data_IF_881013058263
#
_entry.id   IF_881013058263
#
_cell.length_a   1.000
_cell.length_b   1.000
_cell.length_c   1.000
_cell.angle_alpha   90.00
_cell.angle_beta   90.00
_cell.angle_gamma   90.00
#
_symmetry.space_group_name_H-M   'P 1'
#
loop_
_entity.id
_entity.type
_entity.pdbx_description
1 polymer ?
#
# COMPACT_ATOMS: atom_id res chain seq x y z
N UNK A 1 -7.63 -27.30 6.05
CA UNK A 1 -5.95 -27.10 6.36
C UNK A 1 -6.30 -25.79 4.94
N UNK A 2 -5.81 -24.49 5.22
CA UNK A 2 -5.89 -23.85 3.89
C UNK A 2 -4.27 -23.76 3.66
N UNK A 3 -3.95 -24.29 2.57
CA UNK A 3 -2.55 -24.23 2.30
C UNK A 3 -2.74 -22.71 1.07
N UNK A 4 -1.98 -21.55 1.88
CA UNK A 4 -1.99 -20.33 1.70
C UNK A 4 -1.41 -20.61 0.18
N UNK A 5 -0.86 -20.18 -0.82
CA UNK A 5 -0.77 -20.23 -1.92
C UNK A 5 -0.24 -18.53 -1.99
N UNK A 6 0.53 -18.57 -1.03
CA UNK A 6 1.36 -16.67 -0.74
C UNK A 6 2.33 -17.08 -1.92
N UNK A 7 1.85 -15.89 -3.12
CA UNK A 7 3.56 -15.51 -4.06
C UNK A 7 4.66 -15.39 -3.95
N UNK A 8 5.80 -15.75 -4.19
CA UNK A 8 6.99 -15.35 -4.08
C UNK A 8 6.86 -13.85 -3.33
N UNK A 9 6.70 -12.75 -4.04
CA UNK A 9 6.95 -11.44 -4.14
C UNK A 9 5.63 -10.90 -2.63
N UNK A 10 4.91 -11.62 -2.71
CA UNK A 10 4.04 -11.16 -1.13
C UNK A 10 4.83 -11.34 -0.31
N UNK A 11 5.29 -12.77 -0.06
CA UNK A 11 6.47 -13.10 0.95
C UNK A 11 7.45 -12.33 1.04
N UNK A 12 7.84 -12.08 -0.01
CA UNK A 12 9.12 -10.95 -0.03
C UNK A 12 8.91 -9.87 0.96
N UNK A 13 7.38 -8.94 0.40
CA UNK A 13 7.08 -7.94 1.18
C UNK A 13 7.31 -8.16 2.71
N UNK A 14 6.28 -9.10 3.27
CA UNK A 14 6.05 -9.05 4.44
C UNK A 14 7.81 -9.70 5.49
N UNK A 15 8.75 -10.31 4.67
CA UNK A 15 9.48 -10.13 5.39
C UNK A 15 11.29 -9.38 5.09
N UNK A 16 10.31 -8.47 4.02
CA UNK A 16 11.26 -7.23 3.72
C UNK A 16 12.16 -6.51 4.99
N UNK A 17 10.92 -6.08 5.99
CA UNK A 17 11.38 -5.30 7.13
C UNK A 17 12.20 -5.97 7.99
N UNK A 18 11.59 -7.50 8.31
CA UNK A 18 12.60 -8.53 9.13
C UNK A 18 14.14 -8.98 8.60
N UNK A 19 14.26 -8.33 7.37
CA UNK A 19 15.31 -8.86 6.53
C UNK A 19 16.41 -7.70 6.32
N UNK A 20 15.38 -6.18 6.67
CA UNK A 20 16.46 -4.99 6.78
C UNK A 20 17.18 -5.05 8.03
N UNK A 21 15.73 -5.02 9.20
CA UNK A 21 16.21 -5.08 10.79
C UNK A 21 17.53 -6.27 11.25
N UNK A 22 17.40 -7.33 10.49
CA UNK A 22 18.83 -8.66 10.35
C UNK A 22 20.03 -8.15 9.58
N UNK A 23 19.65 -7.01 9.14
CA UNK A 23 20.70 -6.92 8.07
C UNK A 23 21.35 -5.89 9.17
N UNK A 24 20.86 -4.91 9.29
CA UNK A 24 21.16 -3.82 10.30
C UNK A 24 21.75 -4.28 11.81
N UNK A 25 21.36 -4.84 12.34
CA UNK A 25 22.10 -6.24 13.23
C UNK A 25 23.43 -6.23 12.78
N UNK A 26 23.42 -6.98 11.72
CA UNK A 26 24.72 -7.90 11.70
C UNK A 26 25.89 -7.15 11.26
N UNK A 27 25.39 -5.46 10.26
CA UNK A 27 26.15 -4.79 9.78
C UNK A 27 26.50 -3.89 10.97
N UNK A 28 25.93 -3.76 12.17
CA UNK A 28 26.30 -2.86 13.79
C UNK A 28 27.27 -3.95 14.33
N UNK A 29 27.20 -5.48 14.11
CA UNK A 29 27.50 -6.03 15.04
C UNK A 29 29.38 -6.04 14.15
N UNK A 30 29.15 -6.32 13.18
CA UNK A 30 30.31 -6.15 12.13
C UNK A 30 31.28 -5.05 12.36
N UNK A 31 30.36 -3.82 12.13
CA UNK A 31 31.33 -2.29 12.17
C UNK A 31 31.59 -2.55 13.74
N UNK A 32 31.00 -3.22 14.68
CA UNK A 32 30.92 -2.88 16.35
C UNK A 32 32.55 -3.90 16.44
N UNK A 33 32.81 -5.12 15.74
CA UNK A 33 34.08 -5.86 15.87
C UNK A 33 35.42 -5.32 14.28
N UNK A 34 34.92 -4.75 13.85
CA UNK A 34 35.79 -4.15 12.56
C UNK A 34 36.58 -2.90 13.38
N UNK A 35 35.51 -1.96 13.76
CA UNK A 35 36.20 -0.81 14.57
C UNK A 35 37.32 -1.08 15.40
N UNK A 36 37.02 -2.40 16.36
CA UNK A 36 38.12 -2.42 17.03
C UNK A 36 39.21 -3.09 16.48
N UNK A 37 39.52 -3.65 15.57
CA UNK A 37 40.21 -4.10 14.63
C UNK A 37 41.62 -3.49 13.64
N UNK A 38 40.84 -2.40 12.61
CA UNK A 38 41.05 -1.80 12.04
C UNK A 38 40.92 -0.27 11.90
N UNK A 39 41.09 0.55 10.79
CA UNK A 39 41.36 2.05 10.58
C UNK A 39 39.66 2.00 10.67
N UNK A 40 38.98 3.12 10.70
CA UNK A 40 37.71 4.19 10.77
C UNK A 40 37.38 3.92 9.39
N UNK A 41 37.88 4.19 8.51
CA UNK A 41 37.31 4.22 7.39
C UNK A 41 37.52 2.44 6.97
N UNK A 42 37.74 1.38 6.64
CA UNK A 42 38.18 0.41 6.43
C UNK A 42 36.90 -0.21 7.34
N UNK A 43 36.48 0.05 8.71
CA UNK A 43 35.78 -0.50 9.63
C UNK A 43 34.47 0.33 8.86
N UNK A 44 34.12 1.82 8.63
CA UNK A 44 32.62 1.88 7.73
C UNK A 44 32.56 1.05 6.61
N UNK A 45 33.59 0.74 5.76
CA UNK A 45 33.27 0.51 4.57
C UNK A 45 32.96 -1.20 5.12
N UNK A 46 33.41 -1.72 5.41
CA UNK A 46 33.00 -3.20 6.07
C UNK A 46 31.20 -3.00 6.24
N UNK A 47 31.17 -1.95 7.49
CA UNK A 47 29.54 -2.09 7.67
C UNK A 47 28.74 -1.53 6.46
N UNK A 48 28.96 -0.39 5.90
CA UNK A 48 28.22 -0.42 4.40
C UNK A 48 27.95 -1.51 3.39
N UNK A 49 28.88 -2.39 3.69
CA UNK A 49 29.04 -3.70 3.01
C UNK A 49 28.10 -4.60 3.40
N UNK A 50 27.79 -5.18 4.55
CA UNK A 50 27.23 -5.79 5.28
C UNK A 50 25.86 -5.13 5.68
N UNK A 51 26.01 -3.86 5.61
CA UNK A 51 24.31 -3.68 5.33
C UNK A 51 23.38 -4.28 3.72
N UNK A 52 24.27 -3.29 3.09
CA UNK A 52 23.99 -4.04 1.54
C UNK A 52 24.19 -5.35 1.12
N UNK A 53 24.20 -6.55 2.20
CA UNK A 53 24.71 -8.12 1.57
C UNK A 53 25.26 -8.64 2.69
N UNK A 54 24.45 -8.76 3.77
CA UNK A 54 24.90 -9.14 5.18
C UNK A 54 25.03 -10.95 5.23
N UNK A 55 24.24 -11.17 4.01
CA UNK A 55 24.82 -13.09 4.37
C UNK A 55 25.74 -13.49 3.50
N UNK A 56 26.89 -12.43 2.84
CA UNK A 56 27.90 -12.57 1.88
C UNK A 56 28.83 -11.72 3.04
N UNK A 57 29.24 -10.83 3.27
CA UNK A 57 29.57 -9.95 3.82
C UNK A 57 30.48 -10.62 5.08
N UNK A 58 29.36 -10.72 6.29
CA UNK A 58 29.39 -10.89 7.54
C UNK A 58 30.04 -12.34 7.88
N UNK A 59 29.79 -13.60 6.87
CA UNK A 59 30.69 -14.24 6.93
C UNK A 59 31.98 -14.76 6.72
N UNK A 60 32.77 -13.74 5.45
CA UNK A 60 33.36 -13.86 5.09
C UNK A 60 34.69 -12.44 6.02
N UNK A 61 33.55 -11.77 6.69
CA UNK A 61 34.25 -10.85 7.83
C UNK A 61 34.55 -11.58 9.05
N UNK A 62 33.71 -12.62 9.56
CA UNK A 62 33.96 -13.48 10.46
C UNK A 62 35.18 -14.93 10.31
N UNK A 63 34.91 -15.18 9.12
CA UNK A 63 36.53 -16.10 9.07
C UNK A 63 37.44 -15.47 8.44
N UNK A 64 38.04 -14.28 8.26
CA UNK A 64 39.07 -13.16 8.26
C UNK A 64 39.36 -13.23 9.24
N UNK A 65 38.62 -12.73 10.76
CA UNK A 65 38.65 -12.62 11.85
C UNK A 65 39.73 -13.29 12.86
N UNK A 66 38.79 -14.42 12.39
CA UNK A 66 39.13 -16.02 13.00
C UNK A 66 40.39 -16.58 12.92
N UNK A 67 41.02 -16.29 11.33
CA UNK A 67 42.49 -16.40 10.75
C UNK A 67 43.50 -15.54 11.72
N UNK A 68 42.99 -14.16 11.73
CA UNK A 68 44.00 -13.34 11.56
C UNK A 68 43.90 -12.95 12.98
N UNK A 69 44.28 -13.40 13.80
CA UNK A 69 44.09 -13.28 15.56
C UNK A 69 44.57 -12.32 16.70
N UNK A 70 45.66 -11.46 15.65
CA UNK A 70 46.67 -11.12 16.94
C UNK A 70 46.06 -9.78 16.62
N UNK A 71 45.48 -9.52 17.99
CA UNK A 71 44.67 -8.13 18.33
C UNK A 71 45.64 -7.73 19.54
N UNK A 72 45.64 -5.90 19.24
CA UNK A 72 45.95 -5.10 20.26
C UNK A 72 44.91 -4.36 20.70
N UNK A 73 44.24 -4.19 21.65
CA UNK A 73 43.78 -3.36 22.47
C UNK A 73 43.53 -2.09 22.72
N UNK A 74 42.89 -1.46 21.73
CA UNK A 74 43.04 0.22 21.87
C UNK A 74 41.77 1.42 22.23
N UNK A 75 41.65 1.74 23.12
CA UNK A 75 40.28 2.51 23.87
C UNK A 75 38.76 2.21 23.37
N UNK A 76 38.41 1.47 24.14
CA UNK A 76 36.76 1.10 23.98
C UNK A 76 35.78 2.03 23.92
N UNK A 77 36.00 3.25 25.05
CA UNK A 77 35.15 3.94 25.32
C UNK A 77 34.55 4.83 24.20
N UNK A 78 35.77 5.40 23.20
CA UNK A 78 35.24 6.47 22.19
C UNK A 78 34.59 5.79 20.96
N UNK A 79 35.10 4.54 20.80
CA UNK A 79 33.79 3.80 19.98
C UNK A 79 32.82 3.66 19.80
N UNK A 80 32.20 2.74 21.07
CA UNK A 80 31.07 2.52 21.42
C UNK A 80 30.37 3.75 21.04
N UNK A 81 30.50 5.00 21.66
CA UNK A 81 29.82 6.50 21.07
C UNK A 81 29.79 6.47 19.60
N UNK A 82 30.43 5.87 18.89
CA UNK A 82 30.33 5.93 17.03
C UNK A 82 29.56 5.07 16.71
N UNK A 83 29.67 3.62 17.60
CA UNK A 83 28.77 2.90 16.66
C UNK A 83 26.92 3.06 17.53
N UNK A 84 26.91 3.53 18.46
CA UNK A 84 25.85 4.57 19.34
C UNK A 84 24.94 5.49 18.00
N UNK A 85 26.58 6.39 17.62
CA UNK A 85 25.70 7.57 16.66
C UNK A 85 25.13 6.98 15.32
N UNK A 86 25.87 5.63 14.67
CA UNK A 86 25.31 5.37 13.49
C UNK A 86 24.18 4.62 13.80
N UNK A 87 23.86 3.58 14.60
CA UNK A 87 22.51 3.45 15.19
C UNK A 87 21.11 4.24 15.22
N UNK A 88 21.74 5.42 15.84
CA UNK A 88 20.42 6.34 16.63
C UNK A 88 20.18 7.53 14.81
N UNK A 89 21.89 7.59 14.16
CA UNK A 89 21.24 8.08 12.55
C UNK A 89 20.22 7.19 11.95
N UNK A 90 20.76 5.82 11.57
CA UNK A 90 19.93 4.43 10.89
C UNK A 90 18.41 4.60 11.47
N UNK A 91 18.26 4.35 12.66
CA UNK A 91 16.74 4.40 13.01
C UNK A 91 16.08 6.02 12.92
N UNK A 92 16.90 7.16 13.04
CA UNK A 92 16.24 8.20 12.47
C UNK A 92 15.69 8.11 11.50
N UNK A 93 16.73 7.90 10.53
CA UNK A 93 16.27 7.27 8.78
C UNK A 93 14.94 6.72 8.34
N UNK A 94 15.22 5.64 9.14
CA UNK A 94 13.99 4.25 8.69
C UNK A 94 12.86 5.07 9.70
N UNK A 95 13.18 5.77 10.86
CA UNK A 95 11.45 6.70 11.13
C UNK A 95 11.22 7.60 10.20
N UNK A 96 12.06 8.52 9.65
CA UNK A 96 11.83 9.43 8.70
C UNK A 96 11.29 8.84 7.35
N UNK A 97 11.50 7.33 6.89
CA UNK A 97 10.99 6.93 5.58
C UNK A 97 9.81 6.60 6.00
N UNK A 98 9.12 5.59 6.59
CA UNK A 98 8.52 5.65 7.42
C UNK A 98 7.23 6.23 7.47
N UNK A 99 7.69 7.27 8.14
CA UNK A 99 6.64 8.84 8.19
C UNK A 99 6.50 9.08 6.99
N UNK A 100 7.67 9.23 5.97
CA UNK A 100 7.28 9.66 4.76
C UNK A 100 6.03 8.54 4.02
N UNK A 101 6.24 7.29 3.97
CA UNK A 101 5.30 6.45 3.66
C UNK A 101 4.41 6.27 3.94
N UNK A 102 3.98 6.61 5.12
CA UNK A 102 2.64 6.61 5.62
C UNK A 102 1.08 7.42 4.69
N UNK A 103 1.95 8.58 4.44
CA UNK A 103 1.23 9.79 3.86
C UNK A 103 1.14 9.79 2.44
N UNK A 104 0.93 8.28 1.98
CA UNK A 104 1.00 8.31 0.72
C UNK A 104 -0.19 7.57 -0.05
N UNK A 105 -1.07 7.69 -1.18
CA UNK A 105 -1.89 7.68 -1.36
C UNK A 105 -2.54 5.86 -1.13
N UNK A 106 -1.11 5.63 -2.18
CA UNK A 106 -0.76 3.90 -2.36
C UNK A 106 -1.34 3.03 -1.01
N UNK A 107 -0.68 3.53 0.07
CA UNK A 107 -0.80 2.90 1.37
C UNK A 107 -1.86 3.06 2.05
N UNK A 108 -2.52 4.13 1.80
CA UNK A 108 -4.25 4.16 2.43
C UNK A 108 -5.25 3.21 0.95
N UNK A 109 -4.57 3.20 -0.05
CA UNK A 109 -5.48 2.25 -1.16
C UNK A 109 -5.14 0.71 -0.32
N UNK A 110 -4.00 0.63 -0.23
CA UNK A 110 -3.81 -0.70 0.15
C UNK A 110 -4.30 -0.85 1.68
N UNK A 111 -4.34 -0.56 2.32
CA UNK A 111 -5.28 -0.66 3.63
C UNK A 111 -6.18 -0.69 3.62
N UNK A 112 -7.42 0.13 2.43
CA UNK A 112 -8.73 -0.18 2.51
C UNK A 112 -9.10 -1.28 1.58
N UNK A 113 -8.16 -1.91 1.16
CA UNK A 113 -8.17 -3.39 -0.02
C UNK A 113 -8.25 -4.33 1.35
N UNK A 114 -7.08 -4.16 2.15
CA UNK A 114 -7.38 -5.09 2.95
C UNK A 114 -8.42 -5.46 4.11
N UNK A 115 -8.98 -3.70 4.70
CA UNK A 115 -9.77 -3.62 5.35
C UNK A 115 -11.39 -4.59 4.37
N UNK A 116 -10.92 -4.44 3.35
CA UNK A 116 -12.22 -4.92 2.62
C UNK A 116 -12.27 -6.13 2.70
N UNK A 117 -10.92 -6.88 2.62
CA UNK A 117 -10.80 -8.45 1.97
C UNK A 117 -11.71 -9.17 3.92
N UNK A 118 -11.00 -8.39 4.42
CA UNK A 118 -11.67 -8.22 6.24
C UNK A 118 -13.18 -8.43 6.55
N UNK A 119 -14.01 -7.62 5.33
CA UNK A 119 -15.08 -7.27 5.43
C UNK A 119 -15.30 -6.48 7.03
N UNK A 120 -14.18 -5.27 7.03
CA UNK A 120 -14.34 -4.38 8.05
C UNK A 120 -14.83 -3.07 6.94
N UNK A 121 -15.54 -3.00 6.56
CA UNK A 121 -16.67 -1.99 5.86
C UNK A 121 -15.96 -0.37 6.30
N UNK A 122 -16.11 -0.10 7.28
CA UNK A 122 -15.69 1.20 8.36
C UNK A 122 -14.14 1.34 8.26
N UNK A 123 -13.41 0.61 8.52
CA UNK A 123 -11.89 0.43 8.02
C UNK A 123 -12.30 0.75 6.38
N UNK A 124 -12.81 0.38 5.45
CA UNK A 124 -12.40 0.82 3.90
C UNK A 124 -12.88 1.75 3.88
N UNK A 125 -14.16 2.23 4.06
CA UNK A 125 -14.37 3.77 3.98
C UNK A 125 -13.78 4.69 4.47
N UNK A 126 -13.01 4.32 5.71
CA UNK A 126 -12.18 5.66 6.26
C UNK A 126 -10.99 5.48 5.44
N UNK A 127 -10.54 4.49 5.06
CA UNK A 127 -9.41 4.38 4.00
C UNK A 127 -9.12 4.88 2.85
N UNK A 128 -10.31 4.85 2.42
CA UNK A 128 -10.66 5.58 0.92
C UNK A 128 -10.75 7.09 1.08
N UNK A 129 -11.66 7.77 2.10
CA UNK A 129 -11.50 9.26 2.43
C UNK A 129 -10.41 9.53 3.26
N UNK A 130 -9.38 9.07 3.38
CA UNK A 130 -7.74 9.22 3.42
C UNK A 130 -7.12 9.74 2.55
N UNK A 131 -7.20 8.28 1.52
CA UNK A 131 -6.84 8.69 -0.22
C UNK A 131 -7.55 9.81 -0.86
N UNK A 132 -8.26 9.79 -0.78
CA UNK A 132 -9.19 10.73 -1.23
C UNK A 132 -9.10 12.18 -0.57
N UNK A 133 -8.16 12.29 0.36
CA UNK A 133 -7.34 13.43 1.40
C UNK A 133 -6.67 13.90 0.88
N UNK A 134 -5.54 12.49 0.09
CA UNK A 134 -4.25 13.38 -0.46
C UNK A 134 -4.12 13.31 -1.92
N UNK A 135 -5.34 12.95 -2.49
CA UNK A 135 -5.25 12.86 -4.34
C UNK A 135 -6.97 12.87 -4.46
N UNK A 136 -7.21 13.73 -5.15
CA UNK A 136 -8.37 13.83 -5.64
C UNK A 136 -8.90 12.89 -7.07
N UNK A 137 -9.21 11.60 -6.97
CA UNK A 137 -9.12 10.41 -7.82
C UNK A 137 -10.31 9.93 -8.38
N UNK A 138 -10.83 10.03 -9.31
CA UNK A 138 -11.98 9.30 -9.98
C UNK A 138 -12.62 7.79 -9.83
N UNK A 139 -11.15 7.17 -9.75
CA UNK A 139 -11.71 5.59 -9.54
C UNK A 139 -11.86 5.68 -8.19
N UNK A 140 -10.64 6.19 -7.16
CA UNK A 140 -11.05 6.47 -5.30
C UNK A 140 -12.73 6.45 -5.41
N UNK A 141 -13.03 7.52 -5.95
CA UNK A 141 -14.65 7.90 -5.89
C UNK A 141 -15.26 6.57 -5.74
N UNK A 142 -15.36 6.04 -7.52
CA UNK A 142 -16.01 5.37 -7.54
C UNK A 142 -16.14 4.13 -6.39
N UNK A 143 -14.76 3.54 -6.11
CA UNK A 143 -14.49 2.78 -5.16
C UNK A 143 -15.36 2.93 -3.76
N UNK A 144 -15.10 4.02 -3.64
CA UNK A 144 -15.50 4.57 -2.03
C UNK A 144 -17.17 4.36 -2.40
N UNK A 145 -18.19 4.61 -3.22
CA UNK A 145 -19.14 4.84 -3.47
C UNK A 145 -20.07 3.47 -3.85
N UNK A 146 -19.14 2.13 -4.10
CA UNK A 146 -19.68 1.15 -4.00
C UNK A 146 -19.61 0.56 -2.57
N UNK A 147 -18.52 0.98 -1.64
CA UNK A 147 -18.37 0.55 -0.58
C UNK A 147 -19.71 1.10 0.77
N UNK A 148 -19.93 2.41 0.28
CA UNK A 148 -21.09 3.40 1.17
C UNK A 148 -22.35 3.33 0.70
N UNK A 149 -22.46 2.52 -0.52
CA UNK A 149 -24.01 1.75 -1.37
C UNK A 149 -24.19 0.02 -0.37
N UNK A 150 -22.76 -0.58 0.07
CA UNK A 150 -23.40 -1.72 0.29
C UNK A 150 -23.43 -1.00 2.30
N UNK A 151 -22.88 -0.19 2.76
CA UNK A 151 -23.00 0.24 3.85
C UNK A 151 -24.51 0.39 3.97
N UNK A 152 -25.52 0.93 3.34
CA UNK A 152 -26.61 1.40 2.88
C UNK A 152 -26.56 2.93 2.87
N UNK A 153 -25.35 3.77 2.79
CA UNK A 153 -25.36 4.85 2.93
C UNK A 153 -25.15 5.98 1.48
N UNK A 154 -26.92 5.63 1.06
CA UNK A 154 -27.05 5.71 -0.31
C UNK A 154 -26.84 7.06 -0.94
N UNK A 155 -27.48 8.07 -0.14
CA UNK A 155 -26.83 9.57 -0.96
C UNK A 155 -25.57 9.42 -0.78
N UNK A 156 -24.62 9.68 0.26
CA UNK A 156 -22.90 9.54 -0.17
C UNK A 156 -22.80 8.61 -0.92
N UNK A 157 -22.86 7.75 -1.32
CA UNK A 157 -22.76 6.86 -2.43
C UNK A 157 -22.92 7.33 -3.66
N UNK A 158 -24.33 8.46 -3.94
CA UNK A 158 -24.86 8.92 -4.75
C UNK A 158 -23.49 10.27 -5.43
N UNK A 159 -23.16 10.72 -4.06
CA UNK A 159 -22.54 12.13 -4.62
C UNK A 159 -20.96 11.49 -4.91
N UNK A 160 -20.50 10.34 -4.37
CA UNK A 160 -19.02 9.73 -4.72
C UNK A 160 -19.30 9.51 -6.01
N UNK A 161 -20.39 8.80 -6.30
CA UNK A 161 -20.60 8.22 -8.11
C UNK A 161 -20.47 9.65 -8.74
N UNK A 162 -21.19 10.74 -8.56
CA UNK A 162 -20.90 11.64 -9.38
C UNK A 162 -19.73 12.51 -9.57
N UNK A 163 -19.14 12.25 -8.46
CA UNK A 163 -17.33 13.01 -8.25
C UNK A 163 -16.67 11.80 -9.36
N UNK A 164 -16.75 10.87 -8.81
CA UNK A 164 -16.01 9.73 -10.00
C UNK A 164 -16.69 9.98 -11.31
N UNK A 165 -18.01 10.00 -12.05
CA UNK A 165 -18.25 10.81 -13.22
C UNK A 165 -17.44 11.77 -13.92
N UNK A 166 -18.00 13.08 -12.55
CA UNK A 166 -17.41 14.48 -13.02
C UNK A 166 -15.80 14.26 -13.47
N UNK A 167 -15.34 13.14 -12.77
CA UNK A 167 -13.53 13.11 -12.55
C UNK A 167 -13.31 12.65 -13.57
N UNK A 168 -14.22 11.89 -14.57
CA UNK A 168 -13.61 11.13 -16.12
C UNK A 168 -13.72 9.94 -15.73
N UNK A 169 -14.39 9.00 -14.42
CA UNK A 169 -13.63 7.57 -14.43
C UNK A 169 -14.44 6.68 -15.76
N UNK A 170 -13.64 5.73 -16.12
CA UNK A 170 -13.89 5.08 -17.76
C UNK A 170 -14.70 3.91 -17.51
N UNK A 171 -14.98 3.99 -15.85
CA UNK A 171 -15.94 3.02 -15.81
C UNK A 171 -17.59 3.23 -16.09
N UNK A 172 -17.98 2.87 -17.48
CA UNK A 172 -19.62 2.94 -17.89
C UNK A 172 -20.78 2.75 -17.09
N UNK A 173 -20.37 1.40 -16.29
CA UNK A 173 -21.20 1.06 -15.22
C UNK A 173 -21.48 1.98 -14.07
N UNK A 174 -20.78 3.41 -14.15
CA UNK A 174 -21.32 4.18 -12.88
C UNK A 174 -22.69 4.52 -13.45
N UNK A 175 -23.26 4.64 -14.55
CA UNK A 175 -24.60 5.71 -14.72
C UNK A 175 -25.63 4.35 -14.58
N UNK A 176 -25.49 2.97 -14.55
CA UNK A 176 -26.24 1.93 -14.21
C UNK A 176 -26.16 2.09 -12.69
N UNK A 177 -25.33 1.98 -12.17
CA UNK A 177 -25.28 2.28 -10.37
C UNK A 177 -26.19 3.07 -10.04
N UNK A 178 -25.86 4.57 -10.81
CA UNK A 178 -26.56 6.08 -10.05
C UNK A 178 -27.99 5.55 -10.51
N UNK A 179 -28.07 5.29 -11.87
CA UNK A 179 -29.77 4.54 -11.59
C UNK A 179 -30.25 4.21 -10.65
N UNK A 180 -29.82 2.84 -10.05
CA UNK A 180 -30.01 1.95 -9.10
C UNK A 180 -30.16 2.35 -7.74
N UNK A 181 -29.50 3.39 -7.28
CA UNK A 181 -29.37 3.90 -6.23
C UNK A 181 -30.17 5.30 -6.42
N UNK A 182 -30.75 6.35 -7.41
CA UNK A 182 -31.72 6.99 -7.83
C UNK A 182 -32.96 6.79 -7.08
N UNK A 183 -33.21 5.21 -8.29
CA UNK A 183 -34.46 4.05 -8.00
C UNK A 183 -34.99 3.74 -6.13
N UNK A 184 -34.00 3.31 -5.83
CA UNK A 184 -33.75 3.28 -4.18
C UNK A 184 -34.39 4.57 -3.51
N UNK A 185 -33.47 5.59 -3.94
CA UNK A 185 -33.83 6.59 -3.24
C UNK A 185 -35.16 7.54 -3.40
N UNK A 186 -36.32 7.28 -4.04
CA UNK A 186 -36.86 7.33 -5.07
C UNK A 186 -36.80 8.57 -6.23
N UNK A 187 -35.72 8.56 -6.66
CA UNK A 187 -35.58 10.08 -7.33
C UNK A 187 -35.40 9.22 -9.04
N UNK A 188 -36.92 8.97 -8.95
CA UNK A 188 -36.95 8.35 -10.50
C UNK A 188 -36.87 8.93 -11.90
N UNK A 189 -37.40 10.13 -11.41
CA UNK A 189 -36.72 10.68 -12.63
C UNK A 189 -35.50 10.83 -12.85
N UNK A 190 -34.56 11.32 -12.20
CA UNK A 190 -32.58 11.19 -12.02
C UNK A 190 -32.69 9.53 -12.86
N UNK A 191 -32.76 9.03 -12.07
CA UNK A 191 -32.86 7.45 -12.52
C UNK A 191 -32.60 7.14 -13.93
N UNK A 192 -34.08 7.80 -14.42
CA UNK A 192 -34.03 7.38 -15.98
C UNK A 192 -33.11 8.01 -16.79
N UNK A 193 -32.55 9.12 -16.50
CA UNK A 193 -31.87 9.78 -16.85
C UNK A 193 -30.09 9.11 -16.79
N UNK A 194 -30.48 8.74 -15.91
CA UNK A 194 -28.74 7.76 -15.69
C UNK A 194 -28.97 6.36 -16.70
N UNK A 195 -30.48 5.80 -16.82
CA UNK A 195 -30.47 4.54 -17.33
C UNK A 195 -30.24 4.94 -18.71
N UNK A 196 -30.76 5.88 -19.70
CA UNK A 196 -30.90 6.24 -20.56
C UNK A 196 -28.62 6.96 -21.18
N UNK A 197 -28.22 7.18 -20.19
CA UNK A 197 -26.38 7.31 -20.28
C UNK A 197 -26.23 6.31 -20.69
N UNK A 198 -26.35 5.18 -19.70
CA UNK A 198 -25.71 3.86 -19.49
C UNK A 198 -26.33 2.98 -20.99
N UNK A 199 -27.48 3.35 -21.27
CA UNK A 199 -27.60 2.55 -22.67
C UNK A 199 -26.63 2.72 -23.94
N UNK A 200 -26.41 4.25 -23.92
CA UNK A 200 -25.60 4.72 -24.86
C UNK A 200 -24.02 4.89 -24.73
N UNK A 201 -23.53 4.09 -23.72
CA UNK A 201 -22.19 3.55 -23.22
C UNK A 201 -21.99 2.51 -23.89
N UNK A 202 -20.29 2.68 -24.54
CA UNK A 202 -20.09 1.60 -25.20
C UNK A 202 -20.10 -0.17 -24.53
N UNK A 203 -20.07 0.22 -23.43
CA UNK A 203 -20.34 -1.40 -23.03
C UNK A 203 -21.59 -1.83 -23.62
N UNK A 204 -22.82 -0.73 -23.33
CA UNK A 204 -24.13 -1.60 -23.79
C UNK A 204 -23.73 -1.94 -25.21
N UNK A 205 -24.02 -1.26 -25.81
CA UNK A 205 -23.70 -1.16 -27.51
C UNK A 205 -22.83 -2.10 -27.80
N UNK A 206 -22.09 -2.47 -26.97
CA UNK A 206 -21.24 -3.58 -27.64
C UNK A 206 -20.98 -5.24 -27.16
N UNK A 207 -22.47 -4.97 -26.22
CA UNK A 207 -23.17 -6.16 -25.48
C UNK A 207 -24.94 -6.10 -24.98
N UNK A 208 -25.54 -5.94 -25.85
CA UNK A 208 -26.71 -5.32 -25.70
C UNK A 208 -28.01 -6.43 -25.16
N UNK A 209 -27.37 -7.62 -25.42
CA UNK A 209 -27.96 -8.94 -24.65
C UNK A 209 -27.68 -9.16 -23.10
N UNK A 210 -26.50 -8.35 -22.87
CA UNK A 210 -25.82 -8.30 -21.49
C UNK A 210 -27.07 -7.73 -19.79
N UNK A 211 -26.50 -8.49 -19.45
CA UNK A 211 -27.59 -8.49 -18.26
C UNK A 211 -28.17 -7.01 -17.72
N UNK A 212 -27.19 -5.97 -17.67
CA UNK A 212 -26.84 -4.91 -17.06
C UNK A 212 -27.92 -4.10 -18.11
N UNK A 213 -27.43 -4.11 -19.20
CA UNK A 213 -28.35 -3.84 -20.56
C UNK A 213 -29.92 -3.83 -20.63
N UNK A 214 -30.35 -5.01 -20.19
CA UNK A 214 -31.53 -5.59 -20.07
C UNK A 214 -32.23 -5.01 -19.39
N UNK A 215 -31.57 -5.02 -18.14
CA UNK A 215 -32.14 -4.30 -16.92
C UNK A 215 -32.63 -2.39 -17.15
N UNK A 216 -31.43 -2.26 -17.54
CA UNK A 216 -31.65 -0.85 -17.64
C UNK A 216 -32.46 -0.12 -18.88
N UNK A 217 -33.02 -1.13 -19.80
CA UNK A 217 -34.22 -0.78 -20.92
C UNK A 217 -35.53 -1.10 -20.01
N UNK A 218 -35.24 -2.17 -19.32
CA UNK A 218 -36.47 -2.82 -18.19
C UNK A 218 -37.13 -1.59 -17.58
N UNK A 219 -36.49 -1.49 -16.70
CA UNK A 219 -36.34 0.22 -15.89
C UNK A 219 -37.00 1.28 -16.51
N UNK A 220 -36.22 1.75 -17.95
CA UNK A 220 -36.85 2.52 -19.05
C UNK A 220 -38.31 2.13 -19.36
N UNK A 221 -38.26 1.03 -19.74
CA UNK A 221 -39.86 0.60 -20.42
C UNK A 221 -40.82 0.61 -19.08
N UNK A 222 -40.88 0.62 -17.92
CA UNK A 222 -41.62 0.76 -16.45
C UNK A 222 -42.32 2.08 -15.96
N UNK A 223 -42.17 3.12 -17.26
CA UNK A 223 -42.52 4.45 -16.30
C UNK A 223 -43.39 4.36 -16.43
#
# INVERSE_FOLDING_TARGET
MCLINISAGEAFELLRPAALVGSAILSTFVFASASRRFALITSILLGIVTLALPLIAAPLYFAFVIVNSKFTPRNIRRRWLISASYAGILLGLIFVYLKLDQGRVDVHLWKANQARLNYDRNGTIREYRAALSLEDNPHTHKLLAIELTDAGNLQDAINEFRLAERGGEPDDSIHLRLGELLDKTGNRTDALGEYEKYLKTKTCLETPAGGNCVEAVKRLSNR
#
